data_IF_569477498248
#
_entry.id   IF_569477498248
#
_cell.length_a   1.000
_cell.length_b   1.000
_cell.length_c   1.000
_cell.angle_alpha   90.00
_cell.angle_beta   90.00
_cell.angle_gamma   90.00
#
_symmetry.space_group_name_H-M   'P 1'
#
loop_
_entity.id
_entity.type
_entity.pdbx_description
1 polymer ?
#
# COMPACT_ATOMS: atom_id res chain seq x y z
N UNK A 1 -4.75 -13.73 -0.56
CA UNK A 1 -6.18 -12.96 0.60
C UNK A 1 -5.82 -13.02 1.76
N UNK A 2 -5.41 -14.11 2.72
CA UNK A 2 -5.45 -13.74 3.75
C UNK A 2 -3.96 -13.03 4.34
N UNK A 3 -2.50 -13.06 3.96
CA UNK A 3 -1.19 -12.31 4.21
C UNK A 3 -1.90 -10.65 3.55
N UNK A 4 -2.50 -10.58 2.64
CA UNK A 4 -3.00 -9.12 1.90
C UNK A 4 -3.88 -8.39 3.01
N UNK A 5 -4.81 -9.25 3.55
CA UNK A 5 -5.65 -8.71 4.88
C UNK A 5 -5.07 -8.43 6.05
N UNK A 6 -4.03 -9.52 6.38
CA UNK A 6 -2.92 -8.90 7.84
C UNK A 6 -2.41 -7.93 7.28
N UNK A 7 -1.33 -7.47 6.19
CA UNK A 7 -1.11 -6.26 5.46
C UNK A 7 -2.18 -4.95 5.68
N UNK A 8 -3.05 -5.12 5.28
CA UNK A 8 -4.57 -4.45 5.40
C UNK A 8 -4.82 -3.79 6.81
N UNK A 9 -4.96 -4.68 7.82
CA UNK A 9 -4.88 -4.77 9.04
C UNK A 9 -3.81 -3.75 9.53
N UNK A 10 -2.41 -3.87 9.43
CA UNK A 10 -1.50 -3.28 9.77
C UNK A 10 -1.38 -1.84 9.45
N UNK A 11 -1.85 -1.44 7.95
CA UNK A 11 -2.06 -0.29 7.47
C UNK A 11 -3.03 0.59 7.61
N UNK A 12 -4.26 0.29 7.78
CA UNK A 12 -5.56 0.95 8.59
C UNK A 12 -5.40 1.79 9.58
N UNK A 13 -4.83 1.71 10.46
CA UNK A 13 -4.11 2.94 11.73
C UNK A 13 -3.55 3.89 10.76
N UNK A 14 -2.55 4.15 9.71
CA UNK A 14 -1.39 4.95 9.03
C UNK A 14 -2.94 5.00 7.76
N UNK A 15 -3.64 4.45 7.32
CA UNK A 15 -4.73 5.39 6.73
C UNK A 15 -5.43 6.31 6.80
N UNK A 16 -6.09 6.04 8.25
CA UNK A 16 -6.64 6.61 9.08
C UNK A 16 -6.09 8.12 10.30
N UNK A 17 -5.56 7.58 10.39
CA UNK A 17 -4.63 8.70 11.98
C UNK A 17 -3.63 9.29 11.26
N UNK A 18 -2.58 9.07 9.80
CA UNK A 18 -1.37 9.18 9.23
C UNK A 18 -0.57 9.30 10.23
N UNK A 19 -0.42 8.41 11.56
CA UNK A 19 0.67 8.32 12.72
C UNK A 19 1.63 7.07 13.05
N UNK A 20 1.34 6.01 12.06
CA UNK A 20 2.00 4.30 12.43
C UNK A 20 2.94 3.87 11.35
N UNK A 21 2.99 4.99 9.91
CA UNK A 21 4.35 4.59 8.99
C UNK A 21 4.96 3.35 8.94
N UNK A 22 5.99 4.08 9.76
CA UNK A 22 7.43 3.30 10.56
C UNK A 22 7.25 1.82 11.17
N UNK A 23 6.27 1.74 11.53
CA UNK A 23 6.40 0.51 12.33
C UNK A 23 5.74 -0.52 11.01
N UNK A 24 4.80 -0.26 10.18
CA UNK A 24 3.92 -0.82 9.23
C UNK A 24 5.16 -1.49 8.00
N UNK A 25 6.73 -0.29 8.05
CA UNK A 25 7.64 -0.74 6.96
C UNK A 25 8.51 -1.59 7.93
N UNK A 26 8.65 -1.55 9.05
CA UNK A 26 9.60 -2.42 9.76
C UNK A 26 9.14 -3.85 9.68
N UNK A 27 7.95 -4.04 9.46
CA UNK A 27 7.00 -5.12 9.18
C UNK A 27 7.39 -5.81 8.03
N UNK A 28 7.33 -5.12 7.70
CA UNK A 28 7.10 -5.41 6.04
C UNK A 28 8.05 -5.64 5.07
N UNK A 29 9.59 -5.01 6.06
CA UNK A 29 10.98 -5.15 5.47
C UNK A 29 10.80 -4.51 4.55
N UNK A 30 10.07 -3.52 3.89
CA UNK A 30 10.02 -2.76 2.72
C UNK A 30 11.13 -1.03 3.17
N UNK A 31 12.31 -0.69 2.17
CA UNK A 31 13.27 0.00 2.28
C UNK A 31 12.75 1.12 1.57
N UNK A 32 11.76 2.01 1.89
CA UNK A 32 11.39 3.24 0.91
C UNK A 32 12.45 4.06 -0.10
N UNK A 33 12.43 4.41 -0.92
CA UNK A 33 13.32 5.76 -1.05
C UNK A 33 12.56 7.21 -0.02
N UNK A 34 13.72 7.98 0.09
CA UNK A 34 13.82 9.25 1.07
C UNK A 34 12.99 9.59 0.10
N UNK A 35 11.61 9.75 0.84
CA UNK A 35 10.02 10.40 0.30
C UNK A 35 9.63 10.99 1.54
N UNK A 36 8.72 12.20 1.30
CA UNK A 36 8.30 12.35 2.11
C UNK A 36 6.99 11.56 2.78
N UNK A 37 6.08 11.68 3.94
CA UNK A 37 5.30 10.76 4.77
C UNK A 37 4.07 10.13 3.55
N UNK A 38 3.44 11.53 3.14
CA UNK A 38 2.42 11.66 2.22
C UNK A 38 2.95 10.57 0.78
N UNK A 39 3.97 10.16 0.49
CA UNK A 39 4.53 9.75 -0.20
C UNK A 39 4.47 8.10 0.19
N UNK A 40 4.84 8.13 1.25
CA UNK A 40 5.06 6.61 2.01
C UNK A 40 3.88 6.06 2.18
N UNK A 41 2.98 5.96 2.84
CA UNK A 41 1.01 5.75 2.93
C UNK A 41 1.16 5.43 1.29
N UNK A 42 1.41 6.20 0.48
CA UNK A 42 0.78 5.90 -0.96
C UNK A 42 1.70 4.38 -2.06
N UNK A 43 3.14 4.57 -1.17
CA UNK A 43 4.19 3.64 -1.80
C UNK A 43 3.33 2.25 -1.10
N UNK A 44 3.25 2.27 0.01
CA UNK A 44 2.40 0.88 1.34
C UNK A 44 1.07 -0.18 0.68
N UNK A 45 0.26 1.03 0.03
CA UNK A 45 -1.11 0.92 -0.21
C UNK A 45 -0.93 0.44 -1.69
N UNK A 46 -0.02 1.04 -2.94
CA UNK A 46 0.10 0.92 -4.02
C UNK A 46 0.87 -0.35 -3.88
N UNK A 47 1.85 -0.76 -3.34
CA UNK A 47 2.50 -2.18 -3.43
C UNK A 47 1.51 -3.37 -2.91
N UNK A 48 0.58 -3.23 -1.94
CA UNK A 48 -0.54 -4.00 -1.01
C UNK A 48 -1.51 -4.20 -2.60
N UNK A 49 -1.79 -3.25 -3.15
CA UNK A 49 -2.65 -3.15 -4.19
C UNK A 49 -2.34 -4.10 -5.46
N UNK A 50 -0.81 -3.88 -5.74
CA UNK A 50 -0.20 -4.36 -7.10
C UNK A 50 -0.24 -6.06 -6.59
N UNK A 51 -0.04 -6.01 -5.36
CA UNK A 51 -0.10 -7.61 -4.98
C UNK A 51 -1.17 -8.70 -5.46
N UNK A 52 -2.09 -7.79 -4.65
CA UNK A 52 -3.40 -8.34 -4.67
C UNK A 52 -4.43 -8.28 -5.82
N UNK A 53 -4.24 -7.01 -6.56
CA UNK A 53 -5.15 -6.57 -7.97
C UNK A 53 -6.24 -6.69 -7.69
N UNK A 54 -7.06 -6.68 -8.27
CA UNK A 54 -8.67 -6.66 -8.12
C UNK A 54 -9.58 -7.40 -7.20
N UNK A 55 -8.57 -8.58 -5.88
CA UNK A 55 -9.18 -8.64 -5.30
C UNK A 55 -8.69 -7.40 -3.54
N UNK A 56 -8.58 -6.69 -4.14
CA UNK A 56 -8.18 -5.63 -2.93
C UNK A 56 -9.07 -5.57 -2.13
N UNK A 57 -10.76 -5.16 -2.58
CA UNK A 57 -11.58 -4.80 -1.74
C UNK A 57 -12.11 -5.74 -1.28
N UNK A 58 -12.07 -7.00 -1.80
CA UNK A 58 -12.15 -8.37 -0.65
C UNK A 58 -11.26 -8.31 0.51
N UNK A 59 -9.72 -7.81 -0.03
CA UNK A 59 -8.93 -8.30 1.16
C UNK A 59 -9.46 -7.36 2.18
N UNK A 60 -9.50 -5.76 1.89
CA UNK A 60 -10.40 -4.85 3.18
C UNK A 60 -11.44 -5.59 3.53
N UNK A 61 -12.18 -6.12 3.14
CA UNK A 61 -13.61 -6.49 3.77
C UNK A 61 -12.77 -7.46 4.92
N UNK A 62 -12.02 -8.36 4.67
CA UNK A 62 -11.42 -10.06 5.30
C UNK A 62 -10.60 -9.06 6.43
N UNK A 63 -9.66 -7.99 6.08
CA UNK A 63 -8.97 -7.51 7.06
C UNK A 63 -9.90 -6.62 7.99
N UNK A 64 -10.87 -5.78 7.94
CA UNK A 64 -11.52 -5.75 9.10
C UNK A 64 -12.46 -7.14 9.43
N UNK A 65 -12.96 -7.99 9.42
CA UNK A 65 -13.22 -9.17 9.92
C UNK A 65 -12.59 -9.71 11.16
N UNK A 66 -10.93 -9.62 10.42
CA UNK A 66 -9.65 -10.19 11.34
C UNK A 66 -9.14 -8.49 12.23
N UNK A 67 -9.41 -7.47 11.90
CA UNK A 67 -8.92 -6.35 12.71
C UNK A 67 -9.39 -6.60 14.28
N UNK A 68 -8.51 -6.66 15.21
CA UNK A 68 -8.44 -7.36 16.75
C UNK A 68 -9.29 -5.68 17.42
N UNK A 69 -10.21 -5.90 17.81
CA UNK A 69 -11.34 -5.05 18.85
C UNK A 69 -10.96 -4.50 19.54
N UNK A 70 -9.67 -4.08 20.69
CA UNK A 70 -9.20 -4.13 20.82
C UNK A 70 -8.22 -2.47 21.21
N UNK A 71 -9.49 -1.68 19.82
CA UNK A 71 -8.76 -0.33 19.82
C UNK A 71 -10.31 0.71 20.20
N UNK A 72 -11.13 0.19 20.57
CA UNK A 72 -12.17 0.63 21.34
C UNK A 72 -13.27 0.57 21.85
N UNK A 73 -13.54 -1.07 22.16
CA UNK A 73 -14.58 -1.71 23.17
C UNK A 73 -14.05 -2.65 23.85
N UNK A 74 -14.61 -2.39 25.37
CA UNK A 74 -14.84 -2.61 26.68
C UNK A 74 -16.70 -2.97 26.65
N UNK A 75 -17.37 -3.57 25.99
CA UNK A 75 -19.08 -3.61 25.84
C UNK A 75 -18.97 -4.60 25.41
N UNK A 76 -20.00 -5.16 26.48
CA UNK A 76 -20.94 -6.26 26.27
C UNK A 76 -21.44 -6.48 25.01
N UNK A 77 -21.53 -8.14 24.75
CA UNK A 77 -22.39 -8.70 24.12
C UNK A 77 -24.32 -7.85 23.12
N UNK A 78 -23.85 -6.17 23.67
CA UNK A 78 -25.41 -5.91 23.38
C UNK A 78 -25.71 -5.12 22.08
N UNK A 79 -24.71 -4.83 21.12
CA UNK A 79 -24.32 -3.98 19.78
C UNK A 79 -23.71 -4.27 18.77
N UNK A 80 -24.03 -5.49 18.22
CA UNK A 80 -23.37 -6.29 17.36
C UNK A 80 -23.49 -4.92 15.95
N UNK A 81 -24.85 -4.52 15.58
CA UNK A 81 -25.01 -3.58 14.86
C UNK A 81 -24.56 -2.04 14.90
N UNK A 82 -23.98 -1.83 16.29
CA UNK A 82 -22.91 -0.51 16.27
C UNK A 82 -21.07 -0.66 15.89
N UNK A 83 -21.18 -1.95 16.42
CA UNK A 83 -19.87 -2.77 15.60
C UNK A 83 -19.70 -2.83 13.99
N UNK A 84 -20.82 -3.44 13.81
CA UNK A 84 -20.85 -3.63 12.20
C UNK A 84 -21.03 -2.43 11.14
N UNK A 85 -21.90 -1.22 11.63
CA UNK A 85 -21.88 0.18 11.02
C UNK A 85 -20.35 0.70 11.29
N UNK A 86 -19.60 0.54 12.96
CA UNK A 86 -18.37 1.08 13.00
C UNK A 86 -17.49 0.73 11.77
N UNK A 87 -16.82 -0.38 11.65
CA UNK A 87 -16.55 -1.65 10.51
C UNK A 87 -16.90 -1.42 9.24
N UNK A 88 -18.23 -0.62 8.76
CA UNK A 88 -18.53 -0.46 7.59
C UNK A 88 -17.96 1.03 7.18
N UNK A 89 -18.30 2.03 8.25
CA UNK A 89 -17.60 3.26 7.85
C UNK A 89 -16.29 3.64 7.90
N UNK A 90 -15.44 2.29 8.77
CA UNK A 90 -14.11 2.13 8.66
C UNK A 90 -13.40 2.33 7.06
N UNK A 91 -14.52 0.87 6.26
CA UNK A 91 -14.41 0.17 4.91
C UNK A 91 -14.52 1.67 4.16
N UNK A 92 -15.73 2.43 3.99
CA UNK A 92 -15.31 3.35 3.33
C UNK A 92 -14.51 4.59 3.53
N UNK A 93 -14.46 4.45 4.63
CA UNK A 93 -13.02 5.83 4.90
C UNK A 93 -11.93 5.72 4.12
N UNK A 94 -11.19 4.21 4.40
CA UNK A 94 -10.21 3.22 3.48
C UNK A 94 -10.69 3.24 2.08
N UNK A 95 -11.16 2.90 1.59
CA UNK A 95 -11.75 2.90 0.13
C UNK A 95 -11.65 3.96 -0.11
N UNK A 96 -12.08 5.23 0.89
CA UNK A 96 -12.49 7.01 0.13
C UNK A 96 -10.59 7.06 -0.25
N UNK A 97 -10.27 6.55 0.97
CA UNK A 97 -8.75 7.18 0.90
C UNK A 97 -8.02 6.35 0.05
N UNK A 98 -8.06 5.27 -0.43
CA UNK A 98 -7.33 4.73 -1.39
C UNK A 98 -7.41 5.10 -3.00
N UNK A 99 -8.62 5.04 -2.96
CA UNK A 99 -9.33 5.70 -4.54
C UNK A 99 -9.17 7.21 -4.87
N UNK A 100 -9.14 7.72 -3.78
CA UNK A 100 -8.94 9.27 -3.69
C UNK A 100 -7.19 9.59 -4.42
N UNK A 101 -6.70 8.49 -4.01
CA UNK A 101 -5.34 9.16 -4.51
C UNK A 101 -5.06 8.07 -5.39
N UNK A 102 -5.88 7.96 -6.35
CA UNK A 102 -6.00 7.05 -7.50
C UNK A 102 -4.69 5.47 -7.86
N UNK A 103 -5.19 5.08 -6.65
CA UNK A 103 -4.25 3.82 -6.25
C UNK A 103 -5.35 2.55 -6.82
N UNK A 104 -6.73 2.68 -7.37
CA UNK A 104 -7.90 1.59 -7.24
C UNK A 104 -7.26 0.95 -8.86
N UNK A 105 -6.66 1.28 -9.67
CA UNK A 105 -6.04 0.23 -10.48
C UNK A 105 -4.88 0.27 -10.97
N UNK A 106 -3.65 0.48 -9.63
CA UNK A 106 -2.35 0.54 -9.58
C UNK A 106 -1.37 -0.31 -10.00
N UNK A 107 -2.31 -1.39 -10.39
CA UNK A 107 -1.64 -2.89 -10.63
C UNK A 107 -1.55 -3.06 -12.60
N UNK A 108 -2.31 -1.99 -13.09
CA UNK A 108 -2.61 -1.66 -14.44
C UNK A 108 -1.12 -0.86 -14.80
N UNK A 109 -1.09 -0.12 -14.25
CA UNK A 109 0.13 1.09 -14.52
C UNK A 109 1.24 0.48 -15.00
N UNK A 110 1.68 0.38 -16.16
CA UNK A 110 2.96 -0.17 -16.81
C UNK A 110 4.36 0.21 -15.77
N UNK A 111 5.62 -0.65 -15.20
CA UNK A 111 6.31 -0.63 -14.69
C UNK A 111 7.35 -0.36 -15.92
N UNK A 112 8.11 0.64 -15.38
CA UNK A 112 9.34 0.92 -16.48
C UNK A 112 9.94 -1.24 -16.46
N UNK A 113 9.99 -1.71 -17.78
CA UNK A 113 10.75 -2.70 -17.83
C UNK A 113 12.11 -2.76 -17.82
N UNK A 114 12.65 -4.17 -17.03
CA UNK A 114 14.15 -4.36 -16.47
C UNK A 114 15.01 -3.88 -17.77
N UNK A 115 14.70 -3.88 -18.84
CA UNK A 115 15.60 -3.65 -20.30
C UNK A 115 15.73 -2.08 -19.92
N UNK A 116 14.67 -1.44 -19.85
CA UNK A 116 15.01 0.00 -19.59
C UNK A 116 16.11 0.36 -18.54
N UNK A 117 16.04 -0.35 -17.96
CA UNK A 117 16.76 -0.40 -16.24
C UNK A 117 18.26 -0.84 -16.93
N UNK A 118 17.99 -1.55 -17.43
CA UNK A 118 19.64 -2.43 -18.02
C UNK A 118 20.45 -1.52 -18.61
N UNK A 119 19.23 -1.13 -19.53
CA UNK A 119 20.09 -0.11 -20.69
C UNK A 119 20.54 1.55 -20.00
N UNK A 120 19.62 1.65 -19.43
CA UNK A 120 19.89 3.41 -18.37
C UNK A 120 21.09 3.24 -17.78
N UNK A 121 21.04 2.21 -16.94
CA UNK A 121 22.12 2.07 -15.90
C UNK A 121 23.37 1.15 -16.20
N UNK A 122 23.21 0.82 -17.18
CA UNK A 122 24.63 0.22 -17.60
C UNK A 122 24.73 -1.06 -16.90
N UNK A 123 24.13 -1.68 -16.54
CA UNK A 123 24.10 -2.63 -15.88
C UNK A 123 24.09 -4.09 -16.34
N UNK A 124 24.98 -5.08 -15.86
CA UNK A 124 25.28 -6.60 -16.56
C UNK A 124 23.79 -7.38 -15.84
N UNK A 125 22.69 -8.43 -16.33
CA UNK A 125 22.43 -9.38 -16.08
C UNK A 125 22.33 -9.78 -14.63
N UNK A 126 21.68 -9.41 -13.42
CA UNK A 126 21.78 -9.81 -12.28
C UNK A 126 20.85 -9.55 -11.14
N UNK A 127 21.20 -9.92 -9.68
CA UNK A 127 20.29 -9.62 -8.96
C UNK A 127 20.17 -8.15 -8.41
N UNK A 128 21.23 -7.57 -8.68
CA UNK A 128 20.71 -5.63 -8.93
C UNK A 128 19.67 -5.23 -9.45
N UNK A 129 19.65 -6.14 -10.89
CA UNK A 129 18.54 -5.37 -11.52
C UNK A 129 17.42 -5.36 -11.14
N UNK A 130 16.82 -6.47 -9.98
CA UNK A 130 15.87 -6.34 -9.62
C UNK A 130 15.81 -5.17 -8.09
N UNK A 131 16.36 -5.33 -7.43
CA UNK A 131 16.76 -3.88 -6.57
C UNK A 131 16.05 -2.48 -7.04
N UNK A 132 17.04 -2.51 -8.41
CA UNK A 132 16.57 -1.20 -8.80
C UNK A 132 15.07 -1.48 -9.51
N UNK A 133 14.55 -2.52 -9.99
CA UNK A 133 13.08 -2.42 -10.15
C UNK A 133 12.37 -1.99 -8.99
N UNK A 134 12.63 -2.60 -8.13
CA UNK A 134 11.87 -1.96 -7.41
C UNK A 134 11.99 -0.94 -6.54
N UNK A 135 13.47 0.21 -6.33
CA UNK A 135 13.69 1.39 -6.27
C UNK A 135 12.77 2.04 -7.36
N UNK A 136 12.72 2.05 -8.75
CA UNK A 136 11.76 2.29 -9.58
C UNK A 136 10.07 2.18 -9.32
N UNK A 137 10.08 1.08 -9.04
CA UNK A 137 8.38 0.91 -8.17
C UNK A 137 8.22 1.62 -7.36
N UNK A 138 9.03 2.16 -5.75
CA UNK A 138 8.74 2.98 -5.43
C UNK A 138 8.71 4.09 -5.95
N UNK A 139 9.57 4.51 -6.56
CA UNK A 139 9.24 6.07 -6.87
C UNK A 139 7.80 6.59 -8.25
N UNK A 140 7.86 5.66 -8.89
CA UNK A 140 6.06 5.06 -9.81
C UNK A 140 5.59 5.42 -8.46
N UNK A 141 5.49 4.73 -7.92
CA UNK A 141 4.11 4.93 -6.78
C UNK A 141 3.79 6.04 -5.90
N UNK A 142 5.38 6.76 -5.51
CA UNK A 142 5.18 8.12 -5.06
C UNK A 142 4.85 9.10 -6.34
N UNK A 143 5.62 8.97 -7.16
CA UNK A 143 5.11 9.96 -8.14
C UNK A 143 4.15 9.46 -9.42
N UNK A 144 2.84 9.78 -9.05
CA UNK A 144 1.97 9.27 -10.16
C UNK A 144 1.54 10.12 -11.37
N UNK A 145 2.90 11.36 -11.50
CA UNK A 145 2.49 11.66 -12.88
C UNK A 145 3.45 11.77 -13.22
N UNK A 146 4.30 11.17 -12.47
CA UNK A 146 5.88 10.98 -12.89
C UNK A 146 6.29 10.21 -14.16
N UNK A 147 7.00 11.28 -15.20
CA UNK A 147 7.31 10.06 -16.62
C UNK A 147 8.34 9.38 -16.43
N UNK A 148 8.57 7.91 -17.01
CA UNK A 148 9.42 7.41 -16.88
C UNK A 148 10.93 7.96 -17.16
N UNK A 149 10.70 9.64 -17.87
CA UNK A 149 12.35 10.12 -17.72
C UNK A 149 12.65 10.77 -16.49
N UNK A 150 11.80 11.09 -15.88
CA UNK A 150 11.91 12.05 -14.40
C UNK A 150 12.02 10.94 -13.71
N UNK A 151 11.89 9.60 -13.81
CA UNK A 151 12.71 8.54 -13.13
C UNK A 151 14.02 8.06 -13.09
N UNK A 152 14.62 9.22 -13.82
CA UNK A 152 16.04 8.91 -14.51
C UNK A 152 16.65 9.93 -13.49
N UNK A 153 16.15 10.52 -12.87
CA UNK A 153 17.01 12.12 -12.16
C UNK A 153 16.62 12.15 -10.70
N UNK A 154 15.87 10.94 -10.18
CA UNK A 154 15.66 11.12 -8.94
C UNK A 154 15.92 10.05 -7.71
#
# INVERSE_FOLDING_TARGET
MHLAAEKFVSLIPSIVSNDNLQIVKADWKTETVDVSVASEMRIMAGLLLREIKEFWRAALVLSLLIYPDDVGSNVSLSNENAELKERAELYDRVEKAITGKGLEKVWEVKLVDGRGIMDFLQLNPGPVVGEWQQKVLHWQLAHPSGSPEECKNG
#
